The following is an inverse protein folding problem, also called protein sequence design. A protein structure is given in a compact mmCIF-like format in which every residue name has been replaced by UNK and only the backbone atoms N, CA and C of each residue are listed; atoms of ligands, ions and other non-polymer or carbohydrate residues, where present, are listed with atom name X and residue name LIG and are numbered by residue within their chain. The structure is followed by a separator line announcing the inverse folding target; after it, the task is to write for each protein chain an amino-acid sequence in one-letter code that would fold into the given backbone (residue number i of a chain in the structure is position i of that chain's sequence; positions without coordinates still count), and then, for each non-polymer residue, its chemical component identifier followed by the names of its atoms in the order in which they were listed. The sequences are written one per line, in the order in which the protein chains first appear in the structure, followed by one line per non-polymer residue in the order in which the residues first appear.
data_IF_225485260186
#
_entry.id   IF_225485260186
#
_cell.length_a   1.000
_cell.length_b   1.000
_cell.length_c   1.000
_cell.angle_alpha   90.00
_cell.angle_beta   90.00
_cell.angle_gamma   90.00
#
_symmetry.space_group_name_H-M   'P 1'
#
loop_
_entity.id
_entity.type
_entity.pdbx_description
1 polymer ?
#
# COMPACT_ATOMS: atom_id res chain seq x y z
N UNK A 1 -6.45 21.16 -6.38
CA UNK A 1 -6.56 20.48 -5.12
C UNK A 1 -5.69 20.67 -3.86
N UNK A 2 -6.74 20.87 -3.01
CA UNK A 2 -6.17 21.12 -1.74
C UNK A 2 -4.96 20.38 -1.14
N UNK A 3 -3.66 20.87 -0.68
CA UNK A 3 -2.28 20.00 0.01
C UNK A 3 -2.81 18.96 0.90
N UNK A 4 -3.76 19.32 1.93
CA UNK A 4 -4.55 18.29 2.43
C UNK A 4 -5.16 17.29 1.99
N UNK A 5 -6.22 17.81 1.36
CA UNK A 5 -6.73 16.57 0.70
C UNK A 5 -5.95 15.98 0.10
N UNK A 6 -5.21 16.15 -1.10
CA UNK A 6 -3.25 15.81 -1.61
C UNK A 6 -2.89 14.30 -0.60
N UNK A 7 -2.99 14.86 0.74
CA UNK A 7 -2.02 13.99 1.61
C UNK A 7 -2.68 12.98 2.95
N UNK A 8 -3.90 13.54 2.63
CA UNK A 8 -4.81 13.06 4.20
C UNK A 8 -6.56 12.41 3.55
N UNK A 9 -6.47 12.57 2.92
CA UNK A 9 -8.10 12.44 2.20
C UNK A 9 -8.00 10.90 2.42
N UNK A 10 -8.83 9.98 3.01
CA UNK A 10 -9.32 8.97 3.01
C UNK A 10 -9.86 8.37 1.50
N UNK A 11 -8.87 7.41 1.35
CA UNK A 11 -9.20 6.80 -0.48
C UNK A 11 -9.51 5.72 -0.64
N UNK A 12 -9.06 4.64 0.66
CA UNK A 12 -9.00 3.56 0.54
C UNK A 12 -9.94 2.68 0.95
N UNK A 13 -11.02 2.14 0.45
CA UNK A 13 -11.78 1.10 0.96
C UNK A 13 -11.89 -0.18 1.24
N UNK A 14 -12.60 -0.63 2.21
CA UNK A 14 -12.77 -1.80 2.82
C UNK A 14 -11.90 -3.21 1.66
N UNK A 15 -12.47 -3.16 1.15
CA UNK A 15 -11.71 -4.41 0.37
C UNK A 15 -10.40 -4.16 -0.57
N UNK A 16 -10.07 -3.22 -0.93
CA UNK A 16 -8.53 -2.49 -1.59
C UNK A 16 -7.64 -2.84 -0.05
N UNK A 17 -8.59 -2.08 1.10
CA UNK A 17 -7.43 -2.05 2.38
C UNK A 17 -7.17 -3.58 2.98
N UNK A 18 -7.86 -4.86 2.89
CA UNK A 18 -7.65 -5.70 3.16
C UNK A 18 -6.84 -6.72 1.93
N UNK A 19 -6.46 -6.22 0.82
CA UNK A 19 -5.71 -7.01 -0.58
C UNK A 19 -5.03 -6.23 -0.20
N UNK A 20 -4.40 -4.97 0.18
CA UNK A 20 -3.21 -4.00 0.30
C UNK A 20 -2.25 -4.84 1.67
N UNK A 21 -3.46 -5.21 2.61
CA UNK A 21 -2.63 -5.44 3.90
C UNK A 21 -2.23 -7.01 3.91
N UNK A 22 -3.29 -7.74 3.13
CA UNK A 22 -2.86 -9.24 3.17
C UNK A 22 -1.46 -9.17 1.98
N UNK A 23 -1.40 -8.86 1.06
CA UNK A 23 -0.54 -9.05 0.35
C UNK A 23 0.99 -8.23 0.75
N UNK A 24 0.85 -7.02 1.26
CA UNK A 24 1.75 -6.45 2.13
C UNK A 24 2.62 -7.23 3.63
N UNK A 25 1.90 -7.96 4.39
CA UNK A 25 1.42 -8.87 4.87
C UNK A 25 2.72 -9.85 4.82
N UNK A 26 2.18 -10.54 3.95
CA UNK A 26 3.05 -11.96 3.00
C UNK A 26 4.19 -10.98 2.69
N UNK A 27 4.41 -10.05 1.62
CA UNK A 27 5.36 -9.74 0.91
C UNK A 27 6.76 -9.59 2.41
N UNK A 28 6.15 -9.03 3.77
CA UNK A 28 7.07 -8.42 4.58
C UNK A 28 7.44 -9.87 5.33
N UNK A 29 6.81 -10.82 5.85
CA UNK A 29 7.33 -12.32 5.97
C UNK A 29 7.56 -12.85 5.36
N UNK A 30 7.69 -13.07 3.89
CA UNK A 30 8.63 -13.79 2.84
C UNK A 30 10.26 -13.18 2.98
N UNK A 31 9.91 -11.80 3.08
CA UNK A 31 11.36 -11.40 3.44
C UNK A 31 12.12 -10.99 4.85
N UNK A 32 11.04 -11.36 5.88
CA UNK A 32 11.87 -11.78 7.16
C UNK A 32 12.13 -12.58 7.41
N UNK A 33 11.79 -13.72 6.77
CA UNK A 33 12.23 -15.46 6.37
C UNK A 33 13.26 -15.65 6.01
N UNK A 34 13.99 -14.63 5.19
CA UNK A 34 14.75 -14.87 4.06
C UNK A 34 14.55 -15.80 3.00
N UNK A 35 13.19 -15.69 2.17
CA UNK A 35 12.22 -16.93 1.50
C UNK A 35 12.76 -16.74 0.22
N UNK A 36 13.56 -15.03 0.19
CA UNK A 36 13.91 -15.08 -1.69
C UNK A 36 15.14 -14.38 -1.64
N UNK A 37 15.99 -14.77 -2.90
CA UNK A 37 17.33 -14.77 -3.42
C UNK A 37 17.71 -13.07 -2.98
N UNK A 38 19.05 -12.56 -2.70
CA UNK A 38 19.14 -11.22 -2.26
C UNK A 38 19.00 -10.82 -4.36
N UNK A 39 18.71 -9.65 -4.22
CA UNK A 39 18.40 -8.79 -5.82
C UNK A 39 17.46 -8.09 -6.04
N UNK A 40 17.19 -8.21 -7.56
CA UNK A 40 15.79 -7.48 -8.04
C UNK A 40 14.66 -7.72 -7.50
N UNK A 41 14.42 -9.07 -7.28
CA UNK A 41 12.90 -9.42 -6.39
C UNK A 41 13.03 -9.34 -4.87
N UNK A 42 13.83 -9.37 -3.96
CA UNK A 42 14.01 -8.49 -3.19
C UNK A 42 13.30 -7.14 -2.87
N UNK A 43 13.79 -6.29 -3.56
CA UNK A 43 13.29 -5.10 -3.61
C UNK A 43 11.87 -4.91 -4.11
N UNK A 44 11.81 -5.42 -5.34
CA UNK A 44 10.40 -5.16 -5.46
C UNK A 44 8.94 -5.65 -4.55
N UNK A 45 9.58 -6.98 -3.07
CA UNK A 45 8.73 -7.38 -2.29
C UNK A 45 8.86 -6.68 -1.28
N UNK A 46 10.31 -5.85 -1.43
CA UNK A 46 10.15 -4.56 -0.05
C UNK A 46 9.37 -3.29 -0.73
N UNK A 47 9.25 -2.98 -1.43
CA UNK A 47 8.07 -2.06 -2.34
C UNK A 47 6.66 -2.44 -2.01
N UNK A 48 6.61 -3.56 -2.09
CA UNK A 48 5.08 -4.24 -1.92
C UNK A 48 4.55 -4.29 -0.43
N UNK A 49 5.38 -4.73 0.07
CA UNK A 49 5.25 -4.64 1.67
C UNK A 49 5.41 -3.43 2.05
N UNK A 50 6.18 -2.14 1.73
CA UNK A 50 6.16 -0.42 2.53
C UNK A 50 4.65 -0.34 1.58
N UNK A 51 4.53 -0.12 0.47
CA UNK A 51 3.46 0.54 -0.23
C UNK A 51 2.07 -0.29 0.33
N UNK A 52 2.20 -1.58 0.29
CA UNK A 52 0.82 -2.10 1.09
C UNK A 52 0.19 -2.07 2.63
N UNK A 53 1.46 -2.36 3.22
CA UNK A 53 0.96 -1.72 4.53
C UNK A 53 0.79 -0.80 4.78
N UNK A 54 1.78 0.07 4.37
CA UNK A 54 1.64 1.56 4.86
C UNK A 54 0.22 2.91 4.04
N UNK A 55 -0.50 2.35 3.10
CA UNK A 55 -1.34 2.59 2.47
C UNK A 55 -2.70 1.80 3.33
N UNK A 56 -2.56 0.81 3.63
CA UNK A 56 -3.52 -0.02 4.59
C UNK A 56 -3.65 0.60 6.05
N UNK A 57 -2.62 0.95 6.13
CA UNK A 57 -2.91 2.00 8.22
C UNK A 57 -3.07 3.59 7.70
N UNK A 58 -2.53 4.28 6.57
CA UNK A 58 -2.66 5.45 6.65
C UNK A 58 -4.59 5.66 5.99
N UNK A 59 -4.76 3.90 5.40
CA UNK A 59 -5.87 4.21 4.66
C UNK A 59 -5.84 5.42 3.08
N UNK A 60 -4.63 5.50 3.15
CA UNK A 60 -4.59 6.83 1.76
C UNK A 60 -3.42 6.03 0.94
N UNK A 61 -3.87 6.28 -0.01
CA UNK A 61 -3.18 6.04 -1.34
C UNK A 61 -2.85 7.53 -2.31
N UNK A 62 -1.25 7.93 -2.14
CA UNK A 62 -0.87 9.14 -2.89
C UNK A 62 -1.31 9.24 -4.32
N UNK A 63 -0.89 8.08 -5.39
CA UNK A 63 -1.14 7.68 -5.91
C UNK A 63 -2.68 7.92 -6.44
N UNK A 64 -3.47 7.60 -5.76
CA UNK A 64 -5.12 7.28 -6.02
C UNK A 64 -5.58 9.06 -6.23
N UNK A 65 -5.09 9.53 -5.02
CA UNK A 65 -5.22 10.98 -4.98
C UNK A 65 -4.53 11.98 -6.52
N UNK A 66 -3.82 11.74 -6.86
CA UNK A 66 -3.44 12.29 -7.49
C UNK A 66 -4.13 12.06 -9.07
N UNK A 67 -4.30 10.95 -9.26
CA UNK A 67 -5.15 10.71 -10.11
C UNK A 67 -7.03 10.64 -10.48
N UNK A 68 -7.59 11.18 -9.01
CA UNK A 68 -9.08 11.53 -8.21
C UNK A 68 -9.59 10.09 -8.42
N UNK A 69 -8.66 9.18 -7.92
CA UNK A 69 -9.32 7.98 -7.79
C UNK A 69 -9.56 7.54 -6.61
N UNK A 70 -10.70 6.90 -6.08
CA UNK A 70 -11.18 6.65 -4.76
C UNK A 70 -11.88 4.94 -4.66
N UNK A 71 -11.83 4.49 -3.87
CA UNK A 71 -11.98 3.14 -3.32
C UNK A 71 -12.80 3.11 -2.25
N UNK A 72 -12.45 3.97 -1.34
CA UNK A 72 -13.47 4.74 -0.26
C UNK A 72 -14.86 5.03 -1.01
N UNK A 73 -15.81 4.32 -0.40
CA UNK A 73 -17.41 5.17 -0.80
C UNK A 73 -17.17 5.89 0.00
N UNK A 74 -18.10 7.54 -0.41
CA UNK A 74 -18.62 8.47 0.37
C UNK A 74 -19.87 7.82 1.04
#
# INVERSE_FOLDING_TARGET
MDMNELLFKENVGGIDLYIRALLGTLAIIVLAMNLVSPGIWQWILALIALVGLFSSITRHCLPYSLIGFSTAKK
#
